data_IF_182656322119
#
_entry.id   IF_182656322119
#
_cell.length_a   1.000
_cell.length_b   1.000
_cell.length_c   1.000
_cell.angle_alpha   90.00
_cell.angle_beta   90.00
_cell.angle_gamma   90.00
#
_symmetry.space_group_name_H-M   'P 1'
#
loop_
_entity.id
_entity.type
_entity.pdbx_description
1 polymer ?
#
# COMPACT_ATOMS: atom_id res chain seq x y z
N UNK A 1 -1.23 0.14 14.66
CA UNK A 1 -2.05 -0.18 12.99
C UNK A 1 -3.15 -0.34 13.31
N UNK A 2 -4.35 -0.09 14.65
CA UNK A 2 -5.00 0.15 14.70
C UNK A 2 -6.52 0.99 14.80
N UNK A 3 -5.83 1.89 13.76
CA UNK A 3 -6.85 3.05 13.43
C UNK A 3 -6.87 3.44 12.34
N UNK A 4 -6.31 2.45 11.07
CA UNK A 4 -7.04 2.09 9.57
C UNK A 4 -8.28 2.22 9.81
N UNK A 5 -9.55 2.86 9.11
CA UNK A 5 -10.63 3.29 9.16
C UNK A 5 -11.24 2.80 8.17
N UNK A 6 -11.59 1.75 7.52
CA UNK A 6 -11.62 1.43 6.32
C UNK A 6 -13.13 2.48 6.20
N UNK A 7 -13.38 3.08 4.83
CA UNK A 7 -14.85 2.95 4.54
C UNK A 7 -15.65 2.50 4.09
N UNK A 8 -16.59 2.59 4.69
CA UNK A 8 -18.27 1.96 5.29
C UNK A 8 -18.54 1.03 4.35
N UNK A 9 -17.80 1.34 3.05
CA UNK A 9 -18.13 0.34 2.00
C UNK A 9 -17.06 -0.81 1.37
N UNK A 10 -16.20 -0.95 2.45
CA UNK A 10 -14.90 -1.55 2.22
C UNK A 10 -15.36 -2.87 3.21
N UNK A 11 -15.75 -2.17 4.83
CA UNK A 11 -16.39 -3.12 5.67
C UNK A 11 -17.57 -3.87 5.00
N UNK A 12 -18.33 -3.45 4.12
CA UNK A 12 -19.47 -4.43 3.27
C UNK A 12 -18.80 -5.25 2.73
N UNK A 13 -17.56 -5.29 1.65
CA UNK A 13 -16.78 -6.07 0.80
C UNK A 13 -16.51 -7.21 2.07
N UNK A 14 -16.50 -7.24 3.10
CA UNK A 14 -15.74 -8.47 3.95
C UNK A 14 -17.07 -9.17 4.21
N UNK A 15 -18.05 -9.10 3.72
CA UNK A 15 -19.76 -10.12 3.93
C UNK A 15 -19.60 -10.88 2.84
N UNK A 16 -19.34 -12.56 3.28
CA UNK A 16 -19.31 -13.28 2.04
C UNK A 16 -20.74 -13.62 0.95
N UNK A 17 -20.42 -13.80 0.23
CA UNK A 17 -21.41 -13.24 -1.33
C UNK A 17 -21.42 -12.16 -1.60
N UNK A 18 -22.35 -11.22 -0.95
CA UNK A 18 -22.40 -10.13 -1.11
C UNK A 18 -21.04 -8.86 -1.20
N UNK A 19 -20.16 -9.41 -0.31
CA UNK A 19 -19.11 -7.99 -0.78
C UNK A 19 -18.44 -8.43 -2.40
N UNK A 20 -18.27 -9.82 -2.61
CA UNK A 20 -18.06 -9.90 -3.47
C UNK A 20 -18.59 -9.71 -5.03
N UNK A 21 -20.42 -9.39 -4.93
CA UNK A 21 -21.12 -8.37 -5.66
C UNK A 21 -20.70 -7.16 -5.75
N UNK A 22 -20.63 -6.42 -4.34
CA UNK A 22 -20.37 -4.95 -4.21
C UNK A 22 -19.29 -4.73 -4.54
N UNK A 23 -18.10 -5.45 -4.59
CA UNK A 23 -16.75 -4.97 -4.82
C UNK A 23 -16.69 -5.11 -6.20
N UNK A 24 -16.68 -6.05 -7.03
CA UNK A 24 -17.17 -6.17 -8.71
C UNK A 24 -17.41 -4.71 -8.95
N UNK A 25 -18.75 -4.64 -8.78
CA UNK A 25 -19.88 -3.72 -9.17
C UNK A 25 -19.27 -2.31 -8.71
N UNK A 26 -19.40 -1.96 -7.69
CA UNK A 26 -18.91 -0.75 -7.16
C UNK A 26 -17.51 -0.64 -6.75
N UNK A 27 -17.12 -1.15 -5.70
CA UNK A 27 -16.01 -0.83 -5.24
C UNK A 27 -14.72 -1.15 -5.67
N UNK A 28 -14.73 -2.27 -6.76
CA UNK A 28 -13.65 -2.23 -6.94
C UNK A 28 -13.26 -0.92 -8.76
N UNK A 29 -13.97 -0.39 -9.21
CA UNK A 29 -14.08 0.41 -9.76
C UNK A 29 -13.82 1.98 -9.05
N UNK A 30 -14.29 2.19 -8.04
CA UNK A 30 -13.90 3.32 -7.07
C UNK A 30 -12.18 3.04 -6.63
N UNK A 31 -12.18 1.86 -6.16
CA UNK A 31 -10.27 1.52 -6.13
C UNK A 31 -9.60 1.99 -7.38
N UNK A 32 -10.03 1.48 -8.58
CA UNK A 32 -9.62 1.74 -9.68
C UNK A 32 -8.98 3.03 -9.80
N UNK A 33 -10.45 4.30 -9.73
CA UNK A 33 -10.47 5.36 -9.50
C UNK A 33 -9.28 6.60 -8.48
N UNK A 34 -9.57 5.60 -7.43
CA UNK A 34 -8.74 6.19 -6.46
C UNK A 34 -7.11 5.97 -6.85
N UNK A 35 -6.71 4.66 -7.30
CA UNK A 35 -5.54 4.47 -7.63
C UNK A 35 -4.75 5.28 -8.27
N UNK A 36 -5.76 5.51 -9.42
CA UNK A 36 -5.68 6.74 -10.55
C UNK A 36 -5.39 8.35 -9.82
N UNK A 37 -5.69 8.40 -9.00
CA UNK A 37 -6.10 10.23 -8.32
C UNK A 37 -5.36 10.30 -7.22
N UNK A 38 -5.33 9.13 -6.29
CA UNK A 38 -4.50 9.45 -4.95
C UNK A 38 -2.82 8.50 -5.08
N UNK A 39 -2.46 7.77 -5.34
CA UNK A 39 -1.62 6.59 -5.21
C UNK A 39 -0.27 7.76 -5.58
N UNK A 40 0.15 8.83 -6.73
CA UNK A 40 1.11 9.75 -6.81
C UNK A 40 1.12 11.11 -6.77
N UNK A 41 1.89 11.32 -5.93
CA UNK A 41 1.99 13.11 -5.55
C UNK A 41 2.39 14.20 -6.58
N UNK A 42 3.18 13.61 -7.53
CA UNK A 42 3.25 14.53 -9.00
C UNK A 42 4.45 13.26 -9.61
N UNK A 43 4.23 13.05 -10.76
CA UNK A 43 4.82 12.55 -12.26
C UNK A 43 4.57 13.03 -13.51
N UNK A 44 5.15 13.17 -13.93
CA UNK A 44 5.26 13.29 -15.36
C UNK A 44 4.60 12.23 -15.89
N UNK A 45 4.89 11.17 -15.90
CA UNK A 45 4.35 9.54 -16.15
C UNK A 45 2.96 9.30 -15.34
N UNK A 46 2.33 10.15 -15.15
CA UNK A 46 0.80 9.87 -14.59
C UNK A 46 0.16 8.89 -15.63
N UNK A 47 -0.24 9.34 -16.99
CA UNK A 47 -0.85 8.82 -17.59
C UNK A 47 -0.15 7.23 -18.12
N UNK A 48 1.06 6.24 -18.07
CA UNK A 48 1.71 5.87 -18.22
C UNK A 48 1.16 4.67 -17.53
N UNK A 49 1.57 5.39 -15.96
CA UNK A 49 1.14 4.29 -15.16
C UNK A 49 -0.52 3.96 -15.01
N UNK A 50 -1.88 5.13 -14.81
CA UNK A 50 -2.92 5.19 -15.05
C UNK A 50 -3.33 3.88 -16.55
N UNK A 51 -2.64 3.54 -17.34
CA UNK A 51 -2.69 2.52 -18.33
C UNK A 51 -2.28 1.92 -17.80
N UNK A 52 -0.85 1.57 -17.56
CA UNK A 52 -0.17 0.25 -17.38
C UNK A 52 -1.25 -0.58 -15.61
N UNK A 53 -2.24 0.07 -14.91
CA UNK A 53 -2.92 -0.42 -13.97
C UNK A 53 -3.99 -0.49 -14.84
N UNK A 54 -4.98 0.13 -15.71
CA UNK A 54 -5.90 -0.46 -16.26
C UNK A 54 -6.07 -1.55 -16.83
N UNK A 55 -4.74 -1.92 -17.55
CA UNK A 55 -4.55 -3.00 -18.56
C UNK A 55 -4.54 -4.01 -17.53
N UNK A 56 -3.79 -3.89 -16.24
CA UNK A 56 -3.91 -4.96 -15.56
C UNK A 56 -5.55 -5.42 -14.76
N UNK A 57 -5.81 -4.04 -14.51
CA UNK A 57 -7.19 -4.36 -14.02
C UNK A 57 -8.26 -5.29 -15.07
N UNK A 58 -8.36 -5.48 -16.53
CA UNK A 58 -8.71 -6.41 -17.49
C UNK A 58 -8.11 -8.02 -17.08
N UNK A 59 -7.01 -8.49 -16.42
CA UNK A 59 -7.19 -9.84 -16.60
C UNK A 59 -8.05 -10.28 -15.53
N UNK A 60 -8.65 -11.65 -16.13
CA UNK A 60 -9.62 -12.30 -15.47
C UNK A 60 -9.09 -12.54 -13.90
N UNK A 61 -9.66 -12.19 -13.26
CA UNK A 61 -9.53 -12.54 -11.47
C UNK A 61 -8.58 -11.36 -11.03
N UNK A 62 -8.52 -10.35 -11.78
CA UNK A 62 -7.79 -9.03 -10.84
C UNK A 62 -8.89 -8.58 -9.83
N UNK A 63 -9.77 -8.51 -9.31
CA UNK A 63 -10.54 -7.76 -8.92
C UNK A 63 -10.86 -9.08 -7.86
N UNK A 64 -11.21 -10.45 -7.72
CA UNK A 64 -11.09 -11.38 -6.75
C UNK A 64 -9.91 -11.46 -6.15
N UNK A 65 -8.60 -11.79 -6.75
CA UNK A 65 -7.47 -11.06 -6.23
C UNK A 65 -7.20 -10.43 -5.38
N UNK A 66 -7.13 -8.98 -5.69
CA UNK A 66 -8.02 -7.93 -5.19
C UNK A 66 -8.33 -7.58 -4.06
N UNK A 67 -9.26 -8.14 -3.62
CA UNK A 67 -10.96 -8.35 -2.95
C UNK A 67 -10.23 -9.45 -2.02
N UNK A 68 -9.25 -10.81 -2.10
CA UNK A 68 -9.24 -11.44 -1.50
C UNK A 68 -7.94 -10.98 -0.45
N UNK A 69 -6.64 -10.14 -1.39
CA UNK A 69 -5.68 -9.07 -0.61
C UNK A 69 -5.99 -8.46 0.39
N UNK A 70 -7.38 -7.17 -0.17
CA UNK A 70 -7.70 -6.74 0.89
C UNK A 70 -8.10 -6.95 2.16
N UNK A 71 -9.21 -8.37 2.37
CA UNK A 71 -9.90 -9.21 3.43
C UNK A 71 -8.78 -10.04 4.26
N UNK A 72 -7.57 -10.81 3.57
CA UNK A 72 -6.67 -11.24 4.30
C UNK A 72 -5.48 -10.56 4.78
N UNK A 73 -5.35 -9.13 4.67
CA UNK A 73 -4.26 -8.34 4.49
C UNK A 73 -4.53 -6.84 5.37
N UNK A 74 -4.81 -6.26 4.43
CA UNK A 74 -5.31 -4.72 4.55
C UNK A 74 -6.28 -4.66 5.74
N UNK A 75 -7.75 -5.10 5.56
CA UNK A 75 -8.37 -5.15 6.50
C UNK A 75 -7.96 -5.88 7.95
N UNK A 76 -7.08 -6.79 7.62
CA UNK A 76 -6.98 -7.50 8.53
C UNK A 76 -5.42 -7.05 9.40
N UNK A 77 -5.80 -5.74 10.16
CA UNK A 77 -4.46 -5.11 10.77
C UNK A 77 -3.82 -5.71 11.69
N UNK A 78 -4.58 -6.34 12.90
CA UNK A 78 -4.00 -7.24 13.57
C UNK A 78 -3.60 -8.57 13.44
N UNK A 79 -4.31 -9.20 12.41
CA UNK A 79 -2.74 -10.52 11.45
C UNK A 79 -1.19 -9.55 11.10
N UNK A 80 -1.58 -7.99 10.11
CA UNK A 80 -0.92 -7.81 9.94
C UNK A 80 0.78 -6.88 10.62
N UNK A 81 -0.42 -6.48 11.85
CA UNK A 81 0.85 -6.14 13.08
C UNK A 81 1.71 -7.04 13.81
N UNK A 82 0.83 -8.22 14.16
CA UNK A 82 1.53 -9.69 15.03
C UNK A 82 2.86 -10.08 13.60
N UNK A 83 2.75 -9.88 12.45
CA UNK A 83 3.71 -10.03 11.32
C UNK A 83 4.54 -9.32 11.43
N UNK A 84 4.80 -8.29 11.35
CA UNK A 84 5.68 -7.11 11.70
C UNK A 84 6.44 -7.31 13.24
N UNK A 85 5.92 -7.63 14.37
CA UNK A 85 6.75 -8.47 15.33
C UNK A 85 7.17 -9.62 15.37
N UNK A 86 6.92 -10.36 14.56
CA UNK A 86 7.22 -11.64 14.13
C UNK A 86 9.16 -11.47 13.86
N UNK A 87 8.96 -10.22 12.59
CA UNK A 87 9.75 -9.50 12.18
C UNK A 87 10.86 -9.05 12.60
N UNK A 88 10.22 -7.89 13.92
CA UNK A 88 11.03 -7.57 14.27
C UNK A 88 11.63 -8.30 15.66
N UNK A 89 11.51 -9.60 15.68
CA UNK A 89 12.32 -10.11 17.26
C UNK A 89 13.09 -11.10 15.92
N UNK A 90 13.62 -10.85 14.89
CA UNK A 90 14.79 -11.65 13.85
C UNK A 90 15.70 -10.82 13.59
N UNK A 91 16.96 -10.88 13.37
CA UNK A 91 18.25 -10.48 12.42
C UNK A 91 17.88 -9.70 11.74
N UNK A 92 16.70 -9.62 10.96
CA UNK A 92 16.99 -9.46 9.42
C UNK A 92 16.84 -8.34 8.95
N UNK A 93 17.76 -7.41 8.48
CA UNK A 93 17.56 -5.95 7.84
C UNK A 93 16.39 -5.27 7.42
N UNK A 94 15.77 -4.52 8.13
CA UNK A 94 14.36 -3.89 7.20
C UNK A 94 14.54 -2.74 6.81
N UNK A 95 13.82 -2.21 5.95
CA UNK A 95 14.07 -1.35 4.67
C UNK A 95 12.18 -0.51 4.71
N UNK A 96 12.21 0.46 5.08
CA UNK A 96 10.95 1.33 4.78
C UNK A 96 10.80 2.55 4.44
N UNK A 97 10.43 2.71 2.40
CA UNK A 97 10.69 4.00 2.35
C UNK A 97 9.14 4.61 2.59
N UNK A 98 8.89 5.62 2.82
CA UNK A 98 7.79 6.28 3.04
C UNK A 98 7.49 7.92 2.49
N UNK A 99 6.61 8.07 1.45
CA UNK A 99 5.99 9.51 1.45
C UNK A 99 5.55 10.70 2.17
N UNK A 100 5.97 11.50 2.38
CA UNK A 100 5.38 13.16 3.52
C UNK A 100 4.11 12.81 3.23
N UNK A 101 3.35 12.72 1.87
CA UNK A 101 2.61 13.42 1.24
C UNK A 101 1.48 12.03 0.97
N UNK A 102 1.77 10.48 1.07
CA UNK A 102 1.26 9.27 1.28
C UNK A 102 -0.38 9.61 1.33
N UNK A 103 -1.04 9.84 0.71
CA UNK A 103 -3.26 9.61 1.22
C UNK A 103 -3.52 8.49 1.51
N UNK A 104 -2.76 7.11 1.18
CA UNK A 104 -3.31 6.19 1.18
C UNK A 104 -2.68 5.38 2.87
N UNK A 105 -1.97 5.52 2.79
CA UNK A 105 -1.30 5.14 3.87
C UNK A 105 -0.39 6.57 4.69
N UNK A 106 -0.88 6.91 5.52
CA UNK A 106 -0.67 8.29 6.26
C UNK A 106 0.98 8.40 6.98
N UNK A 107 2.03 9.19 6.50
CA UNK A 107 3.08 9.34 7.32
C UNK A 107 3.11 9.10 8.67
N UNK A 108 2.06 9.35 9.64
CA UNK A 108 1.91 9.12 10.70
C UNK A 108 2.05 7.17 10.77
N UNK A 109 2.01 6.72 10.20
CA UNK A 109 1.58 5.38 10.07
C UNK A 109 3.21 4.80 10.53
N UNK A 110 4.09 5.16 9.58
CA UNK A 110 5.87 4.97 9.96
C UNK A 110 5.87 4.91 11.04
N UNK A 111 5.47 6.10 12.06
CA UNK A 111 5.85 5.76 13.02
C UNK A 111 5.59 4.72 14.23
N UNK A 112 4.32 4.22 13.88
CA UNK A 112 3.33 3.20 14.25
C UNK A 112 4.30 2.02 13.77
N UNK A 113 4.90 1.73 12.13
CA UNK A 113 5.65 0.97 12.37
C UNK A 113 7.11 0.49 12.78
N UNK A 114 7.50 2.12 13.78
CA UNK A 114 8.98 1.63 13.95
C UNK A 114 8.40 1.28 15.78
N UNK A 115 7.61 1.14 16.23
CA UNK A 115 6.59 0.57 17.40
C UNK A 115 6.85 -1.14 17.39
N UNK A 116 6.65 -1.07 16.31
CA UNK A 116 6.37 -2.78 16.04
C UNK A 116 7.36 -3.95 15.45
N UNK A 117 8.71 -2.78 14.75
CA UNK A 117 9.77 -2.90 14.16
C UNK A 117 10.82 -2.13 14.65
N UNK A 118 11.37 -2.15 15.79
CA UNK A 118 12.49 -1.50 16.30
C UNK A 118 13.44 -1.67 15.57
N UNK A 119 13.71 -2.23 15.00
CA UNK A 119 15.25 -2.23 14.09
C UNK A 119 15.07 -1.68 12.14
N UNK A 120 13.55 -1.45 12.04
CA UNK A 120 13.27 -0.71 10.87
C UNK A 120 14.47 0.73 10.49
N UNK A 121 14.72 0.28 9.48
CA UNK A 121 15.62 1.59 8.47
C UNK A 121 14.66 2.85 8.07
N UNK A 122 14.19 3.90 8.97
CA UNK A 122 13.02 4.52 7.95
C UNK A 122 13.68 5.80 6.91
N UNK A 123 13.15 5.67 5.75
CA UNK A 123 14.17 6.94 4.93
C UNK A 123 12.26 7.35 4.23
N UNK A 124 12.51 8.74 4.62
CA UNK A 124 11.43 9.84 4.17
C UNK A 124 11.64 10.60 2.72
N UNK A 125 10.80 10.14 2.31
CA UNK A 125 10.51 10.85 0.97
C UNK A 125 9.44 12.40 0.93
N UNK A 126 10.00 13.89 1.28
CA UNK A 126 9.60 14.77 1.15
C UNK A 126 9.02 14.78 -0.25
N UNK A 127 7.78 15.41 -0.26
CA UNK A 127 6.86 15.61 -1.64
C UNK A 127 6.59 14.75 -2.24
N UNK A 128 6.33 13.14 -1.95
CA UNK A 128 6.32 12.06 -2.25
C UNK A 128 4.69 11.45 -2.03
N UNK A 129 4.35 10.53 -2.64
CA UNK A 129 2.82 9.70 -2.32
C UNK A 129 3.36 8.21 -2.27
N UNK A 130 2.08 8.05 -2.51
CA UNK A 130 1.91 6.23 -1.50
C UNK A 130 3.01 5.33 -3.21
N UNK A 131 3.22 5.65 -4.25
CA UNK A 131 3.45 5.10 -5.29
C UNK A 131 4.96 5.58 -5.67
N UNK A 132 5.85 6.47 -4.28
CA UNK A 132 6.89 6.62 -4.33
C UNK A 132 8.00 6.15 -5.40
N UNK A 133 8.42 4.70 -5.73
CA UNK A 133 9.06 4.93 -7.05
C UNK A 133 8.92 5.27 -8.51
N UNK A 134 7.80 6.33 -8.59
CA UNK A 134 7.31 6.72 -10.03
C UNK A 134 8.10 7.93 -9.36
N UNK A 135 7.37 8.39 -8.28
CA UNK A 135 7.78 10.11 -8.25
C UNK A 135 9.43 10.00 -7.99
N UNK A 136 10.22 8.88 -7.80
CA UNK A 136 11.37 9.63 -7.51
C UNK A 136 12.09 7.78 -7.41
N UNK A 137 11.71 7.68 -9.05
CA UNK A 137 12.80 6.21 -9.21
C UNK A 137 13.86 6.01 -8.92
N UNK A 138 14.73 6.93 -9.42
CA UNK A 138 16.58 6.99 -9.53
C UNK A 138 16.88 6.76 -8.03
N UNK A 139 16.21 8.16 -6.53
CA UNK A 139 16.77 7.66 -5.33
C UNK A 139 16.13 7.00 -5.19
N UNK A 140 15.11 6.13 -5.32
CA UNK A 140 14.63 4.72 -4.45
C UNK A 140 15.28 3.57 -5.10
N UNK A 141 15.96 3.51 -6.20
CA UNK A 141 16.91 2.33 -6.67
C UNK A 141 18.26 2.95 -5.92
N UNK A 142 18.68 3.72 -5.63
CA UNK A 142 20.31 4.30 -5.20
C UNK A 142 19.99 4.00 -3.83
N UNK A 143 18.51 4.22 -3.05
CA UNK A 143 18.88 4.16 -1.77
C UNK A 143 18.66 2.51 -0.98
N UNK A 144 18.11 1.33 -1.88
CA UNK A 144 17.67 0.21 -1.80
C UNK A 144 18.79 -0.20 -2.12
N UNK A 145 19.78 -0.25 -3.40
CA UNK A 145 21.27 -0.81 -3.57
C UNK A 145 22.08 -0.39 -2.32
N UNK A 146 22.14 1.02 -2.03
CA UNK A 146 22.58 1.24 -0.68
C UNK A 146 22.58 0.73 0.41
N UNK A 147 21.20 0.05 0.78
CA UNK A 147 20.94 -0.67 2.24
C UNK A 147 21.09 -1.89 1.65
N UNK A 148 20.81 -2.67 0.55
CA UNK A 148 21.89 -4.14 0.23
C UNK A 148 23.12 -4.51 0.33
N UNK A 149 23.94 -3.19 0.20
CA UNK A 149 25.06 -3.35 0.30
C UNK A 149 26.46 -3.47 1.96
N UNK A 150 25.18 -3.24 2.66
CA UNK A 150 25.49 -2.43 3.74
C UNK A 150 25.15 -4.43 4.79
#
# INVERSE_FOLDING_TARGET
MDTFMPPFYMKLCDIPGLGNFIFKNVAGKMLLKRCATELLYSTDDIDYYVRSFADAAQYKGFLDCTLSSLRKTILNTKYATEKYKIVGKTNIPVLAIWGTNDKTMPYYQSERLKEVLPNVRLITYENSGHIFVFDEGQRTADDVLKFIKE
#
